data_IF_531734676443
#
_entry.id   IF_531734676443
#
_cell.length_a   1.000
_cell.length_b   1.000
_cell.length_c   1.000
_cell.angle_alpha   90.00
_cell.angle_beta   90.00
_cell.angle_gamma   90.00
#
_symmetry.space_group_name_H-M   'P 1'
#
loop_
_entity.id
_entity.type
_entity.pdbx_description
1 polymer ?
#
# COMPACT_ATOMS: atom_id res chain seq x y z
N UNK A 1 -19.74 8.84 13.73
CA UNK A 1 -18.99 8.97 13.27
C UNK A 1 -18.83 7.53 11.82
N UNK A 2 -18.85 7.44 10.36
CA UNK A 2 -19.28 6.60 10.24
C UNK A 2 -18.08 5.60 9.42
N UNK A 3 -18.02 4.16 9.65
CA UNK A 3 -16.60 3.52 9.42
C UNK A 3 -16.36 3.66 7.74
N UNK A 4 -15.51 4.28 7.25
CA UNK A 4 -14.64 4.71 6.18
C UNK A 4 -14.87 2.99 5.13
N UNK A 5 -15.77 3.35 4.30
CA UNK A 5 -15.78 2.19 3.38
C UNK A 5 -15.22 2.15 2.37
N UNK A 6 -14.06 2.36 1.87
CA UNK A 6 -13.18 2.48 1.38
C UNK A 6 -11.70 1.61 1.55
N UNK A 7 -11.29 1.55 3.30
CA UNK A 7 -10.83 1.06 3.66
C UNK A 7 -11.03 -0.03 4.88
N UNK A 8 -12.36 -0.19 5.28
CA UNK A 8 -13.40 -1.01 5.91
C UNK A 8 -12.85 -0.99 7.34
N UNK A 9 -12.49 0.52 7.58
CA UNK A 9 -11.57 0.36 9.15
C UNK A 9 -10.66 0.62 9.17
N UNK A 10 -9.74 0.22 8.40
CA UNK A 10 -8.53 0.01 8.63
C UNK A 10 -7.52 1.10 8.89
N UNK A 11 -8.09 2.12 8.27
CA UNK A 11 -7.14 3.35 8.15
C UNK A 11 -6.70 3.17 6.90
N UNK A 12 -5.92 2.19 6.09
CA UNK A 12 -4.77 1.85 5.08
C UNK A 12 -5.56 0.88 4.20
N UNK A 13 -5.12 1.50 2.73
CA UNK A 13 -5.60 0.68 1.65
C UNK A 13 -4.51 -0.17 0.78
N UNK A 14 -4.08 -1.30 -0.20
CA UNK A 14 -3.64 -2.08 -0.59
C UNK A 14 -2.47 -0.55 -1.51
N UNK A 15 -1.30 -0.76 -1.64
CA UNK A 15 -1.00 0.08 -2.88
C UNK A 15 -1.39 -0.73 -4.41
N UNK A 16 -1.76 0.33 -4.73
CA UNK A 16 -1.94 -0.11 -6.49
C UNK A 16 -1.50 -0.38 -7.26
N UNK A 17 0.33 0.42 -6.58
CA UNK A 17 1.42 -0.05 -8.13
C UNK A 17 1.94 -1.11 -7.80
N UNK A 18 1.96 -1.93 -6.32
CA UNK A 18 2.72 -3.20 -6.01
C UNK A 18 1.62 -4.01 -5.76
N UNK A 19 0.02 -3.50 -5.64
CA UNK A 19 -0.96 -4.99 -5.00
C UNK A 19 -0.76 -5.05 -4.39
N UNK A 20 -0.09 -4.82 -3.19
CA UNK A 20 0.28 -5.21 -1.77
C UNK A 20 1.42 -5.83 -1.40
N UNK A 21 2.47 -6.09 -2.58
CA UNK A 21 3.28 -7.18 -2.43
C UNK A 21 4.62 -6.02 -1.63
N UNK A 22 4.39 -4.90 -1.59
CA UNK A 22 5.46 -3.77 -1.03
C UNK A 22 6.64 -3.42 -2.69
N UNK A 23 6.44 -4.56 -3.42
CA UNK A 23 7.94 -4.36 -4.66
C UNK A 23 7.73 -5.39 -5.60
N UNK A 24 8.62 -5.90 -6.22
CA UNK A 24 9.01 -6.60 -7.38
C UNK A 24 9.96 -6.76 -7.00
N UNK A 25 10.64 -8.57 -7.20
CA UNK A 25 12.39 -9.19 -7.69
C UNK A 25 12.01 -8.94 -9.19
N UNK A 26 13.03 -8.51 -9.30
CA UNK A 26 13.63 -8.61 -11.08
C UNK A 26 14.74 -9.36 -10.32
N UNK A 27 14.98 -10.86 -11.29
CA UNK A 27 16.48 -11.10 -11.63
C UNK A 27 17.50 -10.14 -12.49
N UNK A 28 18.78 -10.39 -12.06
CA UNK A 28 19.71 -9.86 -12.35
C UNK A 28 20.20 -10.31 -13.63
N UNK A 29 20.99 -10.08 -14.74
CA UNK A 29 21.87 -10.69 -15.41
C UNK A 29 23.07 -12.06 -14.92
N UNK A 30 23.32 -11.60 -13.70
CA UNK A 30 24.21 -12.78 -12.66
C UNK A 30 23.13 -13.58 -12.04
N UNK A 31 21.91 -13.74 -12.03
CA UNK A 31 21.13 -14.27 -11.48
C UNK A 31 20.68 -13.76 -9.49
N UNK A 32 21.43 -12.73 -9.43
CA UNK A 32 20.96 -11.65 -8.18
C UNK A 32 19.55 -11.42 -8.22
N UNK A 33 18.79 -11.57 -6.78
CA UNK A 33 17.75 -11.20 -7.26
C UNK A 33 17.47 -9.54 -6.62
N UNK A 34 17.56 -8.63 -7.04
CA UNK A 34 17.68 -7.22 -7.06
C UNK A 34 16.01 -7.26 -6.69
N UNK A 35 15.48 -6.79 -5.51
CA UNK A 35 14.61 -6.19 -4.87
C UNK A 35 14.26 -4.74 -5.18
N UNK A 36 13.28 -4.60 -6.05
CA UNK A 36 12.71 -3.00 -6.37
C UNK A 36 11.75 -2.74 -5.15
N UNK A 37 11.92 -1.96 -4.35
CA UNK A 37 11.20 -1.58 -3.64
C UNK A 37 10.16 -0.50 -4.65
N UNK A 38 9.03 -0.86 -4.25
CA UNK A 38 7.44 0.03 -4.25
C UNK A 38 7.82 1.56 -3.75
N UNK A 39 8.22 2.89 -4.29
CA UNK A 39 8.25 4.04 -4.01
C UNK A 39 6.97 4.50 -3.65
N UNK A 40 6.36 4.06 -4.26
CA UNK A 40 4.67 4.71 -3.60
C UNK A 40 4.46 4.76 -2.21
N UNK A 41 4.72 2.97 -1.99
CA UNK A 41 4.65 2.53 -0.37
C UNK A 41 5.69 2.13 0.29
N UNK A 42 6.68 3.11 0.17
CA UNK A 42 8.48 2.56 0.18
C UNK A 42 8.20 1.31 1.19
N UNK A 43 8.04 0.11 0.31
CA UNK A 43 8.25 -1.23 0.28
C UNK A 43 7.01 -2.33 1.31
N UNK A 44 5.93 -1.34 2.11
CA UNK A 44 5.52 -1.72 3.19
C UNK A 44 3.65 -2.27 2.43
N UNK A 45 3.63 -2.45 1.04
CA UNK A 45 2.52 -2.74 0.57
C UNK A 45 1.15 -2.02 0.49
N UNK A 46 1.02 -0.91 1.63
CA UNK A 46 -0.04 -0.53 1.68
C UNK A 46 0.27 1.32 1.90
N UNK A 47 -0.35 2.32 1.50
CA UNK A 47 -0.67 3.45 1.52
C UNK A 47 -1.96 4.08 2.24
N UNK A 48 -1.60 5.30 2.78
CA UNK A 48 -2.79 5.76 3.60
C UNK A 48 -3.77 5.59 2.85
N UNK A 49 -5.33 5.68 3.62
CA UNK A 49 -6.50 5.65 3.15
C UNK A 49 -6.95 7.13 3.30
N UNK A 50 -6.75 7.84 1.39
CA UNK A 50 -6.62 9.05 1.51
C UNK A 50 -8.48 9.22 1.50
N UNK A 51 -8.77 8.31 1.30
CA UNK A 51 -10.34 8.93 1.71
C UNK A 51 -10.89 9.36 2.96
N UNK A 52 -10.48 8.51 4.08
CA UNK A 52 -10.09 8.67 6.05
C UNK A 52 -9.12 9.81 6.40
N UNK A 53 -8.24 10.03 5.26
CA UNK A 53 -6.87 10.48 5.68
C UNK A 53 -6.25 9.85 7.06
N UNK A 54 -6.65 8.43 7.24
CA UNK A 54 -5.53 7.37 7.59
C UNK A 54 -6.62 7.16 9.17
N UNK A 55 -7.59 7.78 9.22
CA UNK A 55 -8.64 7.31 10.60
C UNK A 55 -9.30 6.30 10.69
N UNK A 56 -9.39 5.85 9.16
CA UNK A 56 -10.48 4.28 9.43
C UNK A 56 -12.11 4.98 9.48
N UNK A 57 -12.36 6.42 9.79
CA UNK A 57 -13.59 6.45 10.12
C UNK A 57 -14.00 7.99 9.38
N UNK A 58 -14.71 8.85 8.66
CA UNK A 58 -15.25 9.71 8.15
C UNK A 58 -16.44 10.54 9.56
N UNK A 59 -15.93 11.44 9.60
CA UNK A 59 -17.17 12.87 10.45
C UNK A 59 -17.90 13.34 9.24
N UNK A 60 -18.77 13.02 9.29
CA UNK A 60 -20.01 13.53 8.74
C UNK A 60 -20.62 14.21 8.72
#
# INVERSE_FOLDING_TARGET
>A
MTRCRICCGNGRVCCGICGGAGGAIQPDINGLQLRLVCSRCAGTGSVICLYCNGLGYKIQ
#
